data_IF_262921638623
#
_entry.id   IF_262921638623
#
_cell.length_a   1.000
_cell.length_b   1.000
_cell.length_c   1.000
_cell.angle_alpha   90.00
_cell.angle_beta   90.00
_cell.angle_gamma   90.00
#
_symmetry.space_group_name_H-M   'P 1'
#
loop_
_entity.id
_entity.type
_entity.pdbx_description
1 polymer ?
#
# COMPACT_ATOMS: atom_id res chain seq x y z
N UNK A 1 33.94 22.98 -12.35
CA UNK A 1 34.43 21.82 -11.81
C UNK A 1 33.22 20.98 -12.55
N UNK A 2 33.56 19.80 -13.10
CA UNK A 2 32.60 19.27 -13.98
C UNK A 2 32.16 18.22 -13.32
N UNK A 3 30.68 17.31 -13.20
CA UNK A 3 30.73 16.47 -12.26
C UNK A 3 30.02 15.20 -13.09
N UNK A 4 30.70 14.45 -13.53
CA UNK A 4 30.54 13.09 -14.31
C UNK A 4 28.92 12.20 -14.21
N UNK A 5 27.99 12.24 -15.14
CA UNK A 5 26.81 11.31 -15.36
C UNK A 5 27.47 10.48 -15.80
N UNK A 6 27.15 9.22 -14.92
CA UNK A 6 27.68 7.66 -15.00
C UNK A 6 25.88 7.37 -16.13
N UNK A 7 26.29 7.36 -17.25
CA UNK A 7 25.38 6.54 -17.91
C UNK A 7 25.35 4.75 -17.67
N UNK A 8 24.65 4.40 -17.29
CA UNK A 8 24.58 2.70 -17.25
C UNK A 8 23.89 2.35 -18.25
N UNK A 9 23.89 1.92 -19.55
CA UNK A 9 23.67 1.67 -20.74
C UNK A 9 23.06 0.04 -20.35
N UNK A 10 21.99 -0.06 -20.50
CA UNK A 10 21.06 -1.19 -20.50
C UNK A 10 21.63 -1.34 -21.98
N UNK A 11 21.34 -2.65 -22.23
CA UNK A 11 21.42 -2.98 -23.87
C UNK A 11 20.25 -4.41 -24.07
N UNK A 12 19.69 -4.11 -24.45
CA UNK A 12 18.14 -4.64 -25.28
C UNK A 12 19.19 -5.68 -26.41
N UNK A 13 19.22 -6.82 -25.66
CA UNK A 13 19.43 -7.90 -27.09
C UNK A 13 17.99 -8.52 -27.77
N UNK A 14 17.42 -7.42 -29.02
CA UNK A 14 16.05 -8.45 -30.08
C UNK A 14 16.75 -9.41 -30.71
N UNK A 15 15.68 -10.34 -30.84
CA UNK A 15 15.61 -11.45 -31.59
C UNK A 15 15.85 -12.82 -30.77
N UNK A 16 14.80 -13.55 -30.73
CA UNK A 16 14.42 -15.36 -30.82
C UNK A 16 12.79 -15.20 -31.56
N UNK A 17 12.97 -15.34 -32.78
CA UNK A 17 11.67 -15.59 -33.73
C UNK A 17 10.91 -17.22 -32.98
N UNK A 18 9.28 -16.81 -32.57
CA UNK A 18 8.39 -17.76 -33.03
C UNK A 18 8.41 -19.13 -34.04
N UNK A 19 8.03 -20.29 -34.05
CA UNK A 19 7.42 -21.07 -35.12
C UNK A 19 6.28 -21.44 -34.32
N UNK A 20 5.41 -21.26 -34.90
CA UNK A 20 3.65 -22.09 -34.81
C UNK A 20 3.85 -23.43 -34.86
N UNK A 21 3.38 -24.07 -33.61
CA UNK A 21 2.57 -25.05 -33.91
C UNK A 21 2.24 -25.96 -32.36
N UNK A 22 1.17 -26.67 -32.92
CA UNK A 22 0.07 -27.27 -31.95
C UNK A 22 0.11 -28.40 -30.96
N UNK A 23 -0.07 -29.20 -30.20
CA UNK A 23 0.08 -30.35 -29.52
C UNK A 23 1.36 -30.94 -28.49
N UNK A 24 1.10 -30.84 -27.02
CA UNK A 24 1.91 -31.56 -26.37
C UNK A 24 1.21 -31.76 -25.29
N UNK A 25 0.51 -32.88 -24.73
CA UNK A 25 0.14 -33.41 -23.54
C UNK A 25 0.62 -33.86 -22.70
N UNK A 26 0.71 -33.21 -21.43
CA UNK A 26 0.75 -33.72 -20.00
C UNK A 26 2.48 -34.15 -19.69
N UNK A 27 2.72 -32.73 -18.18
CA UNK A 27 3.20 -34.29 -17.15
C UNK A 27 3.12 -32.52 -16.35
N UNK A 28 2.84 -33.55 -14.86
CA UNK A 28 2.63 -32.17 -13.49
C UNK A 28 4.31 -32.13 -13.28
N UNK A 29 4.67 -31.05 -12.41
CA UNK A 29 5.91 -30.99 -11.89
C UNK A 29 5.81 -31.64 -10.20
N UNK A 30 6.28 -32.69 -9.99
CA UNK A 30 6.20 -33.27 -8.56
C UNK A 30 6.76 -31.97 -7.50
N UNK A 31 6.22 -32.99 -6.31
CA UNK A 31 6.56 -31.62 -5.21
C UNK A 31 7.60 -31.90 -4.34
N UNK A 32 8.48 -31.19 -3.91
CA UNK A 32 9.91 -31.19 -3.53
C UNK A 32 9.51 -31.64 -2.22
N UNK A 33 9.69 -32.02 -1.52
CA UNK A 33 9.60 -32.74 0.52
C UNK A 33 11.34 -32.65 0.68
N UNK A 34 11.13 -32.13 1.53
CA UNK A 34 12.66 -31.88 2.46
C UNK A 34 12.53 -32.70 3.77
N UNK A 35 13.28 -33.31 3.65
CA UNK A 35 13.51 -34.17 5.09
C UNK A 35 14.76 -33.94 5.64
N UNK A 36 14.01 -33.35 7.07
CA UNK A 36 15.51 -33.54 8.18
C UNK A 36 15.04 -34.54 9.01
N UNK A 37 15.95 -35.21 8.92
CA UNK A 37 15.80 -35.90 10.36
C UNK A 37 17.23 -35.55 11.58
N UNK A 38 16.34 -36.20 12.48
CA UNK A 38 17.29 -35.75 14.32
C UNK A 38 17.76 -34.48 14.39
N UNK A 39 17.75 -33.86 15.80
CA UNK A 39 17.52 -35.00 16.80
C UNK A 39 17.06 -34.60 17.60
N UNK A 40 16.30 -35.35 19.22
CA UNK A 40 15.36 -34.70 19.95
C UNK A 40 16.07 -34.57 21.18
N UNK A 41 16.29 -33.71 21.88
CA UNK A 41 16.44 -33.11 23.47
C UNK A 41 15.16 -31.96 23.77
N UNK A 42 14.52 -33.01 24.86
CA UNK A 42 13.56 -33.01 25.82
C UNK A 42 13.82 -31.40 26.82
N UNK A 43 13.14 -30.46 26.52
CA UNK A 43 13.30 -30.08 27.96
C UNK A 43 11.35 -29.82 28.42
N UNK A 44 10.51 -30.46 29.48
CA UNK A 44 9.82 -30.32 30.13
C UNK A 44 10.02 -29.43 30.97
N UNK A 45 8.13 -29.12 30.77
CA UNK A 45 7.38 -28.70 32.02
C UNK A 45 7.56 -26.71 32.22
N UNK A 46 6.95 -25.93 31.66
CA UNK A 46 5.89 -25.34 32.69
C UNK A 46 4.52 -25.01 32.06
N UNK A 47 2.92 -25.82 32.66
CA UNK A 47 1.91 -25.44 32.40
C UNK A 47 1.60 -23.70 33.16
N UNK A 48 1.41 -22.65 31.98
CA UNK A 48 0.64 -21.94 32.47
C UNK A 48 -0.65 -21.62 31.09
N UNK A 49 -2.21 -21.79 32.13
CA UNK A 49 -2.86 -21.39 31.06
C UNK A 49 -3.25 -20.09 30.66
N UNK A 50 -2.10 -19.80 29.69
CA UNK A 50 -2.82 -18.64 29.14
C UNK A 50 -3.92 -18.80 27.85
N UNK A 51 -5.26 -18.36 28.26
CA UNK A 51 -6.10 -18.94 27.08
C UNK A 51 -5.43 -18.43 25.92
N UNK A 52 -5.65 -19.23 24.73
CA UNK A 52 -5.43 -19.17 23.43
C UNK A 52 -5.75 -17.90 22.86
N UNK A 53 -5.12 -16.86 22.27
CA UNK A 53 -5.83 -15.73 22.01
C UNK A 53 -5.73 -15.99 20.71
N UNK A 54 -7.05 -16.35 20.29
CA UNK A 54 -7.29 -16.13 19.20
C UNK A 54 -7.31 -14.83 18.35
N UNK A 55 -6.81 -14.19 17.30
CA UNK A 55 -6.26 -13.08 16.60
C UNK A 55 -7.41 -12.86 15.84
N UNK A 56 -8.31 -14.28 15.32
CA UNK A 56 -9.27 -13.80 14.57
C UNK A 56 -10.45 -13.66 14.81
N UNK A 57 -10.78 -14.33 15.76
CA UNK A 57 -12.13 -14.12 16.72
C UNK A 57 -11.92 -12.50 17.24
N UNK A 58 -11.12 -11.96 18.14
CA UNK A 58 -10.15 -10.75 18.44
C UNK A 58 -10.66 -9.66 17.06
N UNK A 59 -10.38 -9.77 15.86
CA UNK A 59 -10.55 -9.09 14.79
C UNK A 59 -11.85 -8.86 14.21
N UNK A 60 -12.24 -10.57 14.33
CA UNK A 60 -13.96 -10.23 14.01
C UNK A 60 -14.92 -9.03 15.05
N UNK A 61 -14.18 -9.25 16.23
CA UNK A 61 -15.25 -8.68 17.15
C UNK A 61 -14.30 -6.99 17.00
N UNK A 62 -13.92 -6.93 17.26
CA UNK A 62 -13.22 -5.44 16.81
C UNK A 62 -13.43 -4.61 15.82
N UNK A 63 -13.70 -5.21 14.38
CA UNK A 63 -14.41 -5.07 13.31
C UNK A 63 -15.61 -4.82 13.28
N UNK A 64 -16.56 -4.79 13.87
CA UNK A 64 -17.97 -5.06 15.14
C UNK A 64 -18.03 -3.90 16.02
N UNK A 65 -17.04 -3.19 16.50
CA UNK A 65 -17.34 -2.48 17.64
C UNK A 65 -17.63 -1.25 17.01
N UNK A 66 -18.62 -0.22 17.88
CA UNK A 66 -19.01 1.25 17.45
C UNK A 66 -17.68 1.76 17.14
N UNK A 67 -16.65 1.76 17.58
CA UNK A 67 -15.35 2.91 17.22
C UNK A 67 -14.41 2.30 16.53
N UNK A 68 -15.02 1.84 15.34
CA UNK A 68 -14.38 1.20 14.20
C UNK A 68 -14.78 1.59 12.32
N UNK A 69 -14.29 2.20 12.32
CA UNK A 69 -14.87 2.68 11.08
C UNK A 69 -14.35 2.27 10.04
N UNK A 70 -14.74 1.54 8.68
CA UNK A 70 -13.73 1.32 7.58
C UNK A 70 -14.69 1.37 6.39
N UNK A 71 -16.02 2.08 6.91
CA UNK A 71 -16.80 2.76 5.46
C UNK A 71 -16.67 3.97 4.95
N UNK A 72 -15.56 5.17 5.51
CA UNK A 72 -16.07 6.13 5.50
C UNK A 72 -17.05 7.13 5.98
N UNK A 73 -17.33 8.16 5.77
CA UNK A 73 -18.24 9.07 6.84
C UNK A 73 -19.08 9.98 5.52
N UNK A 74 -18.68 9.52 4.36
CA UNK A 74 -19.73 9.85 3.53
C UNK A 74 -19.25 11.02 2.97
N UNK A 75 -18.37 12.01 2.79
CA UNK A 75 -17.65 13.08 2.26
C UNK A 75 -16.39 12.41 0.88
N UNK A 76 -17.59 11.45 0.42
CA UNK A 76 -16.51 11.06 -1.10
C UNK A 76 -16.55 12.34 -1.74
N UNK A 77 -17.42 12.76 -2.29
CA UNK A 77 -16.92 14.00 -3.78
C UNK A 77 -16.21 14.52 -3.12
N UNK A 78 -16.18 15.38 -2.34
CA UNK A 78 -15.79 17.14 -1.81
C UNK A 78 -14.18 16.46 -1.59
N UNK A 79 -13.84 14.86 -0.89
CA UNK A 79 -12.56 14.54 -1.09
C UNK A 79 -11.37 13.88 -2.38
N UNK A 80 -12.42 13.55 -2.75
CA UNK A 80 -11.91 13.24 -4.37
C UNK A 80 -11.61 14.48 -5.02
N UNK A 81 -12.63 15.73 -5.16
CA UNK A 81 -11.67 16.61 -5.81
C UNK A 81 -10.42 17.19 -5.53
N UNK A 82 -9.68 17.24 -4.02
CA UNK A 82 -8.87 17.49 -3.03
C UNK A 82 -7.93 16.67 -3.58
N UNK A 83 -8.29 15.31 -3.73
CA UNK A 83 -7.05 14.52 -4.24
C UNK A 83 -7.07 14.69 -5.08
N UNK A 84 -7.99 15.16 -6.66
CA UNK A 84 -7.25 15.15 -7.75
C UNK A 84 -6.54 16.28 -8.07
N UNK A 85 -5.85 17.02 -7.31
CA UNK A 85 -4.53 18.16 -7.55
C UNK A 85 -3.58 17.28 -6.64
N UNK A 86 -3.89 16.72 -6.00
CA UNK A 86 -2.53 15.74 -5.82
C UNK A 86 -2.20 14.72 -6.53
N UNK A 87 -3.49 13.89 -7.08
CA UNK A 87 -3.05 12.69 -8.02
C UNK A 87 -2.22 12.94 -9.92
N UNK A 88 -1.62 14.23 -9.73
CA UNK A 88 -1.24 14.29 -10.88
C UNK A 88 0.36 14.26 -10.81
N UNK A 89 0.65 13.22 -10.20
CA UNK A 89 2.28 12.55 -9.77
C UNK A 89 2.14 11.62 -11.15
N UNK A 90 3.49 12.31 -12.27
CA UNK A 90 3.11 12.20 -13.22
C UNK A 90 4.64 11.03 -14.03
N UNK A 91 4.20 9.99 -14.47
CA UNK A 91 5.25 9.35 -15.17
C UNK A 91 4.78 9.57 -16.73
N UNK A 92 5.97 10.35 -16.91
CA UNK A 92 6.28 10.66 -18.80
C UNK A 92 7.31 9.84 -19.08
N UNK A 93 7.00 9.14 -20.29
CA UNK A 93 8.14 8.69 -20.85
C UNK A 93 8.55 9.62 -21.95
N UNK A 94 9.62 9.90 -21.95
CA UNK A 94 10.45 10.73 -23.00
C UNK A 94 11.57 10.05 -24.06
N UNK A 95 11.07 9.41 -24.92
CA UNK A 95 11.97 8.95 -26.22
C UNK A 95 12.69 9.83 -26.91
N UNK A 96 13.49 9.81 -27.32
CA UNK A 96 14.93 10.52 -28.03
C UNK A 96 15.38 10.20 -28.69
N UNK A 97 15.26 10.09 -30.70
CA UNK A 97 16.20 8.95 -31.23
C UNK A 97 16.26 8.04 -31.19
N UNK A 98 15.30 7.11 -30.63
CA UNK A 98 16.06 5.54 -30.46
C UNK A 98 16.00 4.94 -29.07
N UNK A 99 16.42 6.25 -27.89
CA UNK A 99 16.37 5.99 -26.39
C UNK A 99 15.41 6.00 -25.63
N UNK A 100 14.71 5.08 -25.01
CA UNK A 100 13.68 5.40 -24.20
C UNK A 100 14.29 5.82 -22.08
N UNK A 101 14.17 7.09 -22.17
CA UNK A 101 14.66 7.95 -20.68
C UNK A 101 13.42 7.96 -20.29
N UNK A 102 13.63 6.84 -18.99
CA UNK A 102 12.12 7.30 -17.79
C UNK A 102 13.05 8.40 -17.37
N UNK A 103 12.43 9.70 -17.31
CA UNK A 103 12.00 10.51 -16.79
C UNK A 103 11.58 10.67 -15.56
N UNK A 104 11.90 10.53 -14.08
CA UNK A 104 10.63 11.44 -13.44
C UNK A 104 10.65 12.65 -13.55
N UNK A 105 10.18 13.13 -14.33
CA UNK A 105 10.25 14.60 -14.71
C UNK A 105 9.47 15.37 -13.37
N UNK A 106 10.19 15.82 -12.33
CA UNK A 106 9.79 16.53 -11.05
C UNK A 106 9.04 18.16 -11.43
N UNK A 107 8.90 18.08 -12.85
CA UNK A 107 7.89 19.24 -13.46
C UNK A 107 6.55 19.03 -13.23
N UNK A 108 5.45 19.87 -12.35
CA UNK A 108 4.16 19.98 -12.64
C UNK A 108 4.08 20.27 -14.34
N UNK A 109 3.75 19.40 -14.64
CA UNK A 109 2.95 19.91 -16.10
C UNK A 109 1.39 20.47 -15.86
N UNK A 110 1.12 20.84 -16.84
CA UNK A 110 0.02 21.33 -16.89
C UNK A 110 -1.34 20.91 -16.81
N UNK A 111 -2.69 20.37 -16.15
CA UNK A 111 -3.68 19.56 -16.82
C UNK A 111 -3.65 19.36 -18.39
N UNK A 112 -3.35 20.66 -19.27
CA UNK A 112 -3.34 20.64 -20.60
C UNK A 112 -2.32 19.67 -21.12
N UNK A 113 -1.70 19.56 -20.94
CA UNK A 113 -0.57 18.53 -21.39
C UNK A 113 -1.43 16.85 -21.49
N UNK A 114 -1.56 16.58 -20.15
CA UNK A 114 -2.49 15.13 -20.51
C UNK A 114 -3.41 15.27 -20.87
N UNK A 115 -4.27 16.23 -21.16
CA UNK A 115 -5.29 16.69 -21.76
C UNK A 115 -5.18 16.34 -23.68
N UNK A 116 -3.89 16.69 -23.64
CA UNK A 116 -3.40 16.56 -24.95
C UNK A 116 -2.86 15.62 -25.57
N UNK A 117 -2.16 14.73 -24.62
CA UNK A 117 -1.78 13.60 -24.38
C UNK A 117 -2.88 12.53 -25.20
N UNK A 118 -4.02 12.84 -23.91
CA UNK A 118 -4.83 11.73 -24.50
C UNK A 118 -5.60 12.21 -25.53
N UNK A 119 -5.83 13.03 -25.78
CA UNK A 119 -6.57 13.77 -27.45
C UNK A 119 -5.75 13.37 -28.48
N UNK A 120 -4.43 12.98 -28.02
CA UNK A 120 -3.59 12.90 -29.02
C UNK A 120 -3.09 11.06 -29.39
N UNK A 121 -3.97 10.32 -28.57
CA UNK A 121 -4.05 8.57 -28.41
C UNK A 121 -2.41 8.17 -27.39
N UNK A 122 -2.41 8.53 -26.97
CA UNK A 122 -1.29 9.00 -25.35
C UNK A 122 -0.01 9.34 -25.92
N UNK A 123 0.31 9.96 -27.31
CA UNK A 123 1.83 10.49 -27.54
C UNK A 123 1.51 11.97 -28.00
N UNK A 124 2.67 12.06 -28.06
CA UNK A 124 2.82 13.77 -28.31
C UNK A 124 4.49 14.25 -28.32
N UNK A 125 4.81 14.54 -30.36
CA UNK A 125 6.07 14.71 -30.37
C UNK A 125 6.56 15.89 -30.83
N UNK A 126 7.15 16.73 -30.59
CA UNK A 126 8.20 18.23 -30.38
C UNK A 126 9.55 17.69 -30.92
N UNK A 127 9.35 18.13 -32.16
CA UNK A 127 10.76 17.78 -32.93
C UNK A 127 11.18 16.62 -32.81
N UNK A 128 12.40 16.08 -32.54
CA UNK A 128 12.89 14.51 -32.34
C UNK A 128 12.83 14.00 -31.14
N UNK A 129 12.08 15.11 -30.13
CA UNK A 129 11.39 14.26 -28.80
C UNK A 129 9.73 13.57 -28.91
N UNK A 130 9.70 12.36 -28.28
CA UNK A 130 8.54 11.71 -28.52
C UNK A 130 7.85 11.54 -27.04
N UNK A 131 6.86 11.98 -26.47
CA UNK A 131 6.22 11.61 -25.27
C UNK A 131 5.39 10.83 -25.27
N UNK A 132 5.37 9.63 -24.56
CA UNK A 132 4.18 8.87 -24.28
C UNK A 132 3.66 8.90 -22.96
N UNK A 133 2.26 9.04 -22.71
CA UNK A 133 1.66 8.55 -21.77
C UNK A 133 1.30 7.46 -21.68
N UNK A 134 1.73 6.10 -20.51
CA UNK A 134 0.39 4.97 -20.42
C UNK A 134 -0.33 5.12 -20.23
N UNK A 135 -1.08 3.83 -20.32
CA UNK A 135 -3.28 3.92 -20.84
C UNK A 135 -3.36 3.56 -19.38
N UNK A 136 -2.45 3.15 -18.65
CA UNK A 136 -3.04 2.92 -16.86
C UNK A 136 -1.93 3.59 -16.09
N UNK A 137 -2.40 4.41 -15.20
CA UNK A 137 -1.31 4.89 -14.71
C UNK A 137 -2.04 5.72 -13.66
N UNK A 138 -1.28 5.98 -12.55
CA UNK A 138 -2.18 6.78 -11.52
C UNK A 138 -2.37 5.90 -9.66
N UNK A 139 -3.12 6.16 -9.26
CA UNK A 139 -3.56 5.29 -8.17
C UNK A 139 -4.14 4.40 -8.89
N UNK A 140 -4.39 3.34 -7.79
CA UNK A 140 -4.97 2.15 -7.80
C UNK A 140 -6.27 1.98 -6.38
N UNK A 141 -7.39 2.19 -7.04
CA UNK A 141 -8.56 1.73 -6.25
C UNK A 141 -8.38 1.24 -4.81
N UNK A 142 -7.53 0.66 -4.01
CA UNK A 142 -7.01 0.63 -3.07
C UNK A 142 -6.55 1.53 -1.97
N UNK A 143 -5.12 2.30 -3.13
CA UNK A 143 -4.97 3.30 -2.65
C UNK A 143 -5.70 4.71 -2.70
N UNK A 144 -6.91 4.71 -3.74
CA UNK A 144 -7.38 6.15 -3.77
C UNK A 144 -8.58 5.96 -2.76
N UNK A 145 -9.13 4.48 -2.20
CA UNK A 145 -9.92 4.80 -1.19
C UNK A 145 -9.40 5.11 0.23
N UNK A 146 -8.21 4.58 0.03
CA UNK A 146 -7.54 4.71 1.66
C UNK A 146 -7.25 6.27 1.96
N UNK A 147 -6.30 6.84 0.64
CA UNK A 147 -6.16 8.25 0.86
C UNK A 147 -7.48 8.95 0.98
N UNK A 148 -8.82 8.76 0.05
CA UNK A 148 -10.09 9.50 0.64
C UNK A 148 -10.58 9.44 2.17
N UNK A 149 -10.53 7.79 2.45
CA UNK A 149 -11.14 7.39 3.82
C UNK A 149 -9.97 8.43 5.13
N UNK A 150 -9.15 8.51 4.97
CA UNK A 150 -8.08 9.43 5.31
C UNK A 150 -8.49 10.89 5.59
N UNK A 151 -8.75 11.35 3.73
CA UNK A 151 -9.52 12.88 3.80
C UNK A 151 -10.50 13.41 5.22
N UNK A 152 -11.45 11.72 4.80
CA UNK A 152 -12.81 12.26 5.47
C UNK A 152 -12.64 12.46 6.39
N UNK A 153 -11.46 11.21 7.32
CA UNK A 153 -12.09 11.41 8.66
C UNK A 153 -11.07 12.31 9.44
N UNK A 154 -10.79 13.22 8.67
CA UNK A 154 -9.95 14.76 9.22
C UNK A 154 -11.08 16.15 9.46
N UNK A 155 -12.37 15.60 8.42
CA UNK A 155 -13.34 16.52 8.10
C UNK A 155 -14.20 15.80 9.19
N UNK A 156 -14.21 15.08 9.65
CA UNK A 156 -14.65 14.33 10.09
C UNK A 156 -14.93 14.41 11.79
N UNK A 157 -13.78 14.38 11.69
CA UNK A 157 -13.57 14.71 13.25
C UNK A 157 -12.03 15.94 13.00
N UNK A 158 -12.89 17.53 13.49
CA UNK A 158 -12.02 18.57 13.29
C UNK A 158 -11.29 19.02 14.37
N UNK A 159 -11.64 18.36 15.69
CA UNK A 159 -11.22 19.39 16.97
C UNK A 159 -9.85 17.79 17.83
N UNK A 160 -9.97 16.71 16.86
CA UNK A 160 -10.01 15.53 17.55
C UNK A 160 -7.98 15.08 16.95
N UNK A 161 -7.19 14.80 17.73
CA UNK A 161 -5.98 14.52 17.25
C UNK A 161 -6.28 13.26 16.65
N UNK A 162 -5.27 13.33 15.09
CA UNK A 162 -5.59 12.37 14.42
C UNK A 162 -4.13 11.55 14.52
N UNK A 163 -4.16 10.83 14.68
CA UNK A 163 -2.39 9.59 14.60
C UNK A 163 -2.67 8.79 13.47
N UNK A 164 -1.73 8.48 12.47
CA UNK A 164 -1.38 7.49 11.75
C UNK A 164 -0.84 6.27 11.83
N UNK A 165 -0.70 5.40 11.82
CA UNK A 165 0.15 4.26 12.61
C UNK A 165 1.35 3.78 11.93
N UNK A 166 1.34 4.55 10.41
CA UNK A 166 2.71 4.18 9.79
C UNK A 166 2.21 5.18 8.18
N UNK A 167 2.54 5.50 7.42
CA UNK A 167 2.63 6.43 6.30
C UNK A 167 1.44 5.24 5.60
N UNK A 168 0.43 6.21 5.18
CA UNK A 168 -0.72 5.72 5.03
C UNK A 168 -0.47 4.83 3.60
N UNK A 169 0.61 5.85 2.68
CA UNK A 169 0.88 4.90 0.97
C UNK A 169 2.07 5.44 0.98
N UNK A 170 3.19 4.55 0.78
CA UNK A 170 4.46 5.34 0.18
C UNK A 170 4.76 6.39 -1.08
N UNK A 171 3.63 7.26 -0.51
CA UNK A 171 3.97 8.31 -1.45
C UNK A 171 4.54 9.77 -0.95
N UNK A 172 5.33 10.11 -0.73
CA UNK A 172 6.06 11.45 0.38
C UNK A 172 4.93 12.89 0.45
N UNK A 173 4.65 12.97 -1.14
CA UNK A 173 3.71 14.20 -1.22
C UNK A 173 2.29 13.76 -0.80
N UNK A 174 1.75 12.48 -0.21
CA UNK A 174 0.00 12.66 -0.02
C UNK A 174 0.71 12.71 1.30
N UNK A 175 1.61 11.48 2.36
CA UNK A 175 2.21 12.28 3.45
C UNK A 175 2.12 13.44 4.23
N UNK A 176 2.81 14.04 3.56
CA UNK A 176 3.22 15.32 3.66
C UNK A 176 1.49 16.52 3.66
N UNK A 177 0.83 15.69 2.60
CA UNK A 177 -0.21 16.49 2.37
C UNK A 177 -1.31 16.13 3.77
N UNK A 178 -1.35 15.23 4.32
CA UNK A 178 -2.10 14.61 5.17
C UNK A 178 -1.23 15.23 7.11
N UNK A 179 -0.09 15.87 6.66
CA UNK A 179 0.80 16.39 7.87
C UNK A 179 0.39 17.55 7.97
N UNK A 180 0.38 18.41 6.82
CA UNK A 180 -0.56 19.51 6.41
C UNK A 180 -2.00 19.90 7.00
N UNK A 181 -2.61 18.90 7.23
CA UNK A 181 -3.94 19.18 7.44
C UNK A 181 -3.93 18.01 8.91
N UNK A 182 -2.51 18.45 9.59
CA UNK A 182 -2.80 17.60 11.42
C UNK A 182 -2.83 16.80 11.28
N UNK A 183 -2.54 15.62 10.37
CA UNK A 183 -3.06 14.02 10.58
C UNK A 183 -1.34 13.79 10.75
N UNK A 184 -1.05 13.13 11.85
CA UNK A 184 0.13 13.04 12.65
C UNK A 184 0.40 11.78 12.29
N UNK A 185 1.86 11.40 12.05
CA UNK A 185 2.44 10.15 12.68
C UNK A 185 2.59 9.60 13.44
N UNK A 186 2.48 8.36 14.31
CA UNK A 186 2.82 7.88 15.39
C UNK A 186 4.54 7.72 15.43
N UNK A 187 5.04 8.38 16.68
CA UNK A 187 6.01 8.75 16.59
C UNK A 187 7.04 6.86 17.06
N UNK A 188 8.21 6.65 16.20
CA UNK A 188 9.00 5.77 16.45
C UNK A 188 10.15 5.92 17.03
N UNK A 189 10.59 5.40 18.37
CA UNK A 189 11.37 5.33 19.23
C UNK A 189 12.20 3.97 19.12
N UNK A 190 13.08 3.70 18.42
CA UNK A 190 14.28 2.13 18.54
C UNK A 190 13.42 1.41 17.86
N UNK A 191 13.12 1.77 16.86
CA UNK A 191 12.15 1.23 15.81
C UNK A 191 10.85 0.09 16.58
N UNK A 192 10.17 0.88 17.08
CA UNK A 192 8.93 0.63 18.17
C UNK A 192 8.45 1.79 17.90
N UNK A 193 7.19 1.76 17.67
CA UNK A 193 5.92 2.85 17.73
C UNK A 193 5.47 3.08 19.20
N UNK A 194 5.22 4.13 19.77
CA UNK A 194 5.11 4.83 20.62
C UNK A 194 3.44 5.27 20.63
N UNK A 195 3.05 4.33 21.08
CA UNK A 195 0.79 4.20 21.20
C UNK A 195 0.88 5.03 22.69
N UNK A 196 1.79 5.30 23.33
CA UNK A 196 1.80 6.32 24.90
C UNK A 196 1.12 7.75 24.40
N UNK A 197 1.81 8.12 23.46
CA UNK A 197 0.98 9.50 23.00
C UNK A 197 -0.51 9.88 22.68
N UNK A 198 -1.19 8.41 22.35
CA UNK A 198 -2.44 8.19 22.19
C UNK A 198 -3.57 7.70 23.24
N UNK A 199 -4.12 9.41 23.18
CA UNK A 199 -5.00 9.26 24.18
C UNK A 199 -6.65 9.03 23.43
N UNK A 200 -7.84 8.73 24.57
CA UNK A 200 -8.90 7.87 24.25
C UNK A 200 -9.53 8.53 23.41
N UNK A 201 -9.60 9.91 23.22
CA UNK A 201 -10.83 10.50 22.87
C UNK A 201 -10.01 10.68 21.18
N UNK A 202 -8.89 10.43 21.11
CA UNK A 202 -8.22 11.02 19.76
C UNK A 202 -8.96 9.34 18.17
N UNK A 203 -7.87 9.80 17.20
CA UNK A 203 -8.63 9.00 16.35
C UNK A 203 -7.28 8.38 15.62
N UNK A 204 -7.50 7.35 15.48
CA UNK A 204 -6.07 6.32 14.54
C UNK A 204 -6.59 5.59 13.12
N UNK A 205 -5.88 6.06 12.63
CA UNK A 205 -5.80 5.27 10.86
C UNK A 205 -4.62 4.46 10.91
N UNK A 206 -5.51 3.70 10.57
CA UNK A 206 -4.51 2.12 9.94
C UNK A 206 -4.17 2.25 8.28
N UNK A 207 -3.30 2.52 8.00
CA UNK A 207 -2.48 2.86 6.26
C UNK A 207 -2.84 1.44 5.96
N UNK A 208 -3.69 1.78 4.22
CA UNK A 208 -3.85 1.14 3.02
C UNK A 208 -2.86 -0.76 3.15
N UNK A 209 -2.15 -0.72 3.77
CA UNK A 209 -1.18 -2.30 4.00
C UNK A 209 -1.86 -2.73 5.01
N UNK A 210 -2.72 -2.07 6.56
CA UNK A 210 -3.18 -2.61 7.33
C UNK A 210 -1.95 -2.45 8.23
N UNK A 211 -2.55 -2.91 9.60
CA UNK A 211 -2.01 -2.76 11.00
C UNK A 211 -1.33 -4.17 11.38
N UNK A 212 -0.10 -4.61 11.74
CA UNK A 212 -0.10 -5.65 13.16
C UNK A 212 -1.30 -5.99 14.03
N UNK A 213 -1.69 -7.03 14.87
CA UNK A 213 -2.70 -7.77 15.51
C UNK A 213 -2.09 -7.09 16.80
N UNK A 214 -1.45 -7.12 17.54
CA UNK A 214 -0.59 -6.44 18.88
C UNK A 214 -0.80 -4.61 18.55
N UNK A 215 -0.59 -3.86 17.46
CA UNK A 215 -0.86 -2.78 17.88
C UNK A 215 -2.54 -2.53 17.83
N UNK A 216 -3.37 -3.45 17.00
CA UNK A 216 -4.84 -3.30 16.57
C UNK A 216 -5.35 -3.41 18.73
N UNK A 217 -4.73 -4.78 19.64
CA UNK A 217 -5.02 -4.79 21.00
C UNK A 217 -4.63 -3.46 21.51
N UNK A 218 -3.49 -2.67 21.38
CA UNK A 218 -3.19 -1.66 22.41
C UNK A 218 -4.09 -0.39 22.07
N UNK A 219 -4.75 -0.66 20.62
CA UNK A 219 -5.18 0.59 20.06
C UNK A 219 -6.81 0.45 21.03
N UNK A 220 -6.74 -1.06 20.71
CA UNK A 220 -8.47 -1.20 21.32
C UNK A 220 -8.76 -1.20 22.95
N UNK A 221 -7.90 -1.76 23.46
CA UNK A 221 -7.46 -1.70 25.12
C UNK A 221 -7.77 0.34 24.91
N UNK A 222 -6.74 0.75 24.58
CA UNK A 222 -7.35 2.73 24.66
C UNK A 222 -8.81 2.79 24.48
N UNK A 223 -9.42 2.03 23.75
CA UNK A 223 -10.80 2.56 23.25
C UNK A 223 -10.88 3.72 22.56
N UNK A 224 -9.70 3.58 21.67
CA UNK A 224 -9.71 5.56 20.35
C UNK A 224 -10.84 4.56 19.81
N UNK A 225 -10.82 6.03 18.63
CA UNK A 225 -11.53 5.65 17.12
C UNK A 225 -10.99 5.18 16.27
N UNK A 226 -11.02 3.94 16.05
CA UNK A 226 -10.54 3.38 14.69
C UNK A 226 -10.67 3.70 13.31
N UNK A 227 -9.63 4.35 12.64
CA UNK A 227 -10.30 4.65 11.32
C UNK A 227 -9.60 3.58 10.21
N UNK A 228 -9.68 2.30 9.77
CA UNK A 228 -9.17 1.08 8.97
C UNK A 228 -9.11 1.41 7.17
N UNK A 229 -7.93 1.98 7.42
CA UNK A 229 -7.80 2.28 5.91
C UNK A 229 -7.75 1.28 4.89
N UNK A 230 -7.31 -0.36 5.35
CA UNK A 230 -6.66 -0.82 4.86
C UNK A 230 -7.59 -1.38 3.54
N UNK A 231 -6.84 -1.64 2.55
CA UNK A 231 -7.38 -2.29 1.16
C UNK A 231 -8.03 -3.49 1.11
N UNK A 232 -9.33 -3.61 0.72
CA UNK A 232 -9.71 -5.07 0.76
C UNK A 232 -9.15 -6.41 0.19
N UNK A 233 -8.19 -5.52 -1.33
CA UNK A 233 -7.31 -6.76 -1.70
C UNK A 233 -5.91 -7.27 -1.15
N UNK A 234 -5.64 -6.25 0.00
CA UNK A 234 -4.52 -6.87 1.18
C UNK A 234 -4.99 -7.82 2.11
N UNK A 235 -6.58 -7.38 2.89
CA UNK A 235 -7.25 -8.37 3.51
C UNK A 235 -7.40 -9.27 3.21
N UNK A 236 -7.65 -9.61 1.96
CA UNK A 236 -7.88 -11.34 1.32
C UNK A 236 -6.60 -11.81 1.40
N UNK A 237 -5.47 -11.24 1.10
CA UNK A 237 -4.03 -12.01 1.20
C UNK A 237 -3.97 -12.48 2.45
N UNK A 238 -4.44 -11.44 3.73
CA UNK A 238 -4.00 -11.84 5.02
C UNK A 238 -4.74 -13.11 5.45
N UNK A 239 -6.03 -12.72 5.27
CA UNK A 239 -7.20 -14.32 5.41
C UNK A 239 -6.78 -15.54 4.49
N UNK A 240 -6.47 -15.26 3.51
CA UNK A 240 -5.67 -16.47 2.81
C UNK A 240 -4.43 -17.14 3.88
N UNK A 241 -3.50 -16.23 4.24
CA UNK A 241 -2.52 -16.67 4.70
C UNK A 241 -2.94 -17.42 6.36
N UNK A 242 -3.93 -17.11 6.58
CA UNK A 242 -4.18 -17.40 8.42
C UNK A 242 -5.26 -18.84 8.13
N UNK A 243 -5.58 -18.68 6.75
CA UNK A 243 -6.78 -20.00 6.69
C UNK A 243 -5.22 -21.18 6.48
N UNK A 244 -4.43 -20.71 5.64
CA UNK A 244 -3.38 -22.30 5.43
C UNK A 244 -2.11 -22.26 7.29
N UNK A 245 -1.87 -20.93 7.49
CA UNK A 245 -1.28 -21.38 9.18
C UNK A 245 -2.17 -22.51 9.44
N UNK A 246 -3.32 -22.36 9.99
CA UNK A 246 -4.45 -23.60 10.37
C UNK A 246 -4.49 -24.61 9.92
N UNK A 247 -4.45 -25.07 8.64
CA UNK A 247 -4.46 -26.11 8.02
C UNK A 247 -3.06 -27.19 8.11
N UNK A 248 -2.11 -26.04 7.84
CA UNK A 248 -0.93 -26.65 8.69
C UNK A 248 -0.57 -26.97 9.66
N UNK A 249 -0.66 -26.79 10.45
CA UNK A 249 -0.98 -27.36 11.94
C UNK A 249 -1.45 -28.68 11.94
N UNK A 250 -2.73 -28.66 11.55
CA UNK A 250 -3.87 -29.80 11.68
C UNK A 250 -3.44 -31.12 10.65
N UNK A 251 -1.83 -30.85 9.89
CA UNK A 251 -1.72 -32.28 8.95
C UNK A 251 -0.60 -32.71 10.06
#
# INVERSE_FOLDING_TARGET
MAISMQFCRVFTRTDLSLPDTSLFRRRRPASLRCSAAGDAASLSSASGESSEFDAKVFRHNLTRSKNYNRKGFGHKEETLEQMTEVYNVRIVYLTVDCYVYMFACFWSISGDIIKTLKENGYEYRWGNVTVKLAEAYGFCWGVERAVQIAYEARKQFPAEKIWLTNEIIHNPTVNKRLEEMEVKNIPIDNGKKQFDVVEKADVVVLPAFGAAVDEMLVLSEKNVQIVDTTCPWVSKVWNSVEKHKKESILR
#
